data_IF_388970037189
#
_entry.id   IF_388970037189
#
_cell.length_a   1.000
_cell.length_b   1.000
_cell.length_c   1.000
_cell.angle_alpha   90.00
_cell.angle_beta   90.00
_cell.angle_gamma   90.00
#
_symmetry.space_group_name_H-M   'P 1'
#
loop_
_entity.id
_entity.type
_entity.pdbx_description
1 polymer ?
#
# COMPACT_ATOMS: atom_id res chain seq x y z
N UNK A 1 -26.46 -30.64 -1.10
CA UNK A 1 -26.09 -28.90 -1.98
C UNK A 1 -24.65 -28.97 -1.88
N UNK A 2 -23.84 -29.07 -2.60
CA UNK A 2 -22.10 -28.68 -2.15
C UNK A 2 -22.30 -27.33 -1.99
N UNK A 3 -21.47 -26.78 -0.89
CA UNK A 3 -21.50 -25.25 -0.76
C UNK A 3 -20.30 -24.33 -1.54
N UNK A 4 -19.98 -25.34 -2.20
CA UNK A 4 -18.78 -25.26 -3.06
C UNK A 4 -18.50 -23.26 -3.71
N UNK A 5 -19.31 -23.17 -4.40
CA UNK A 5 -18.73 -22.04 -5.08
C UNK A 5 -18.45 -20.42 -4.01
N UNK A 6 -19.87 -20.64 -3.14
CA UNK A 6 -19.25 -19.38 -2.69
C UNK A 6 -18.23 -19.37 -1.45
N UNK A 7 -17.85 -20.46 -0.72
CA UNK A 7 -17.04 -20.79 0.00
C UNK A 7 -15.42 -20.58 -0.89
N UNK A 8 -15.41 -21.12 -2.08
CA UNK A 8 -13.93 -21.14 -3.07
C UNK A 8 -14.03 -19.43 -3.81
N UNK A 9 -15.20 -18.68 -3.37
CA UNK A 9 -14.90 -17.12 -3.85
C UNK A 9 -14.72 -16.75 -2.88
N UNK A 10 -15.12 -16.79 -1.84
CA UNK A 10 -14.09 -15.97 -0.15
C UNK A 10 -12.85 -16.67 0.12
N UNK A 11 -12.41 -17.71 -0.18
CA UNK A 11 -11.19 -18.03 -0.21
C UNK A 11 -10.51 -17.00 -0.98
N UNK A 12 -10.86 -16.65 -2.28
CA UNK A 12 -9.85 -15.87 -3.52
C UNK A 12 -9.92 -14.88 -3.10
N UNK A 13 -10.85 -14.14 -2.59
CA UNK A 13 -11.22 -13.25 -2.22
C UNK A 13 -9.95 -12.68 -0.86
N UNK A 14 -10.06 -13.85 -0.14
CA UNK A 14 -9.18 -13.45 1.22
C UNK A 14 -7.73 -13.88 0.47
N UNK A 15 -7.11 -14.35 -0.43
CA UNK A 15 -6.10 -14.65 -0.68
C UNK A 15 -5.73 -13.39 -1.52
N UNK A 16 -7.00 -12.36 -2.10
CA UNK A 16 -6.84 -11.40 -2.65
C UNK A 16 -6.39 -10.38 -1.82
N UNK A 17 -6.94 -10.14 -0.61
CA UNK A 17 -6.78 -9.10 0.42
C UNK A 17 -5.16 -9.43 0.96
N UNK A 18 -5.43 -10.57 1.37
CA UNK A 18 -4.00 -10.94 2.32
C UNK A 18 -2.76 -10.40 1.26
N UNK A 19 -2.41 -10.77 -0.02
CA UNK A 19 -1.51 -10.46 -1.17
C UNK A 19 -1.25 -9.57 -1.20
N UNK A 20 -2.44 -8.78 -1.22
CA UNK A 20 -2.76 -7.06 -1.25
C UNK A 20 -2.18 -6.36 -0.46
N UNK A 21 -2.81 -6.93 1.02
CA UNK A 21 -2.31 -6.10 1.96
C UNK A 21 -0.63 -6.46 2.55
N UNK A 22 -0.05 -7.35 2.01
CA UNK A 22 1.40 -7.79 2.26
C UNK A 22 1.98 -6.65 1.56
N UNK A 23 1.62 -6.70 -0.17
CA UNK A 23 2.11 -5.92 -1.06
C UNK A 23 2.09 -4.62 -0.44
N UNK A 24 1.43 -3.43 -0.04
CA UNK A 24 1.23 -2.54 0.63
C UNK A 24 1.80 -2.15 1.19
N UNK A 25 2.09 -3.16 2.50
CA UNK A 25 2.95 -3.05 3.49
C UNK A 25 4.15 -2.84 2.97
N UNK A 26 5.13 -3.68 2.20
CA UNK A 26 6.50 -4.04 1.26
C UNK A 26 6.64 -2.44 0.86
N UNK A 27 5.59 -2.03 0.06
CA UNK A 27 5.15 -1.06 -0.74
C UNK A 27 5.50 0.51 -0.20
N UNK A 28 4.96 0.77 1.48
CA UNK A 28 5.24 1.38 2.40
C UNK A 28 7.04 1.44 2.56
N UNK A 29 6.79 -0.12 3.50
CA UNK A 29 8.46 0.00 3.96
C UNK A 29 9.58 0.83 2.79
N UNK A 30 9.36 0.17 1.32
CA UNK A 30 9.92 0.20 0.65
C UNK A 30 10.37 2.37 0.05
N UNK A 31 8.47 2.89 0.28
CA UNK A 31 8.83 4.21 0.36
C UNK A 31 9.16 5.02 1.53
N UNK A 32 9.64 4.50 2.55
CA UNK A 32 9.73 5.33 3.61
C UNK A 32 11.20 5.69 3.46
N UNK A 33 11.99 4.38 3.08
CA UNK A 33 13.93 3.98 2.91
C UNK A 33 13.78 5.03 1.93
N UNK A 34 13.49 5.09 0.59
CA UNK A 34 13.60 5.49 -0.26
C UNK A 34 13.32 7.17 -0.03
N UNK A 35 12.63 7.43 0.92
CA UNK A 35 12.09 9.17 1.68
C UNK A 35 13.42 8.95 2.67
N UNK A 36 13.51 8.37 3.39
CA UNK A 36 14.85 8.69 4.34
C UNK A 36 16.39 8.39 3.82
N UNK A 37 16.69 7.63 2.62
CA UNK A 37 18.35 8.21 1.76
C UNK A 37 17.85 9.50 1.00
N UNK A 38 16.74 9.78 0.96
CA UNK A 38 16.95 11.27 0.27
C UNK A 38 17.48 12.44 0.44
N UNK A 39 17.49 12.98 -0.20
CA UNK A 39 18.02 14.72 0.32
C UNK A 39 16.63 15.46 0.26
N UNK A 40 15.34 14.86 0.70
CA UNK A 40 14.52 15.63 1.42
C UNK A 40 15.17 16.45 2.56
N UNK A 41 14.69 17.79 2.24
CA UNK A 41 13.87 19.05 3.16
C UNK A 41 12.79 19.37 2.88
N UNK A 42 12.14 20.21 4.40
CA UNK A 42 13.13 19.68 5.83
C UNK A 42 13.41 18.39 6.11
N UNK A 43 14.01 18.09 6.75
CA UNK A 43 14.47 16.48 7.35
C UNK A 43 13.38 15.96 8.18
N UNK A 44 12.02 16.25 8.68
CA UNK A 44 10.75 15.98 9.29
C UNK A 44 10.17 15.26 8.58
N UNK A 45 10.25 15.15 6.79
CA UNK A 45 9.44 14.64 5.96
C UNK A 45 10.08 13.16 6.54
N UNK A 46 11.34 12.83 6.65
CA UNK A 46 11.64 11.35 6.61
C UNK A 46 10.86 10.95 7.91
N UNK A 47 10.67 11.28 9.20
CA UNK A 47 9.89 10.75 10.29
C UNK A 47 8.50 10.79 9.97
N UNK A 48 8.00 11.50 9.23
CA UNK A 48 6.36 11.43 9.24
C UNK A 48 6.02 10.45 7.83
N UNK A 49 7.51 9.91 6.66
CA UNK A 49 7.03 8.99 6.23
C UNK A 49 7.02 7.52 6.99
N UNK A 50 7.23 7.34 8.01
CA UNK A 50 6.52 6.41 8.83
C UNK A 50 5.05 6.30 8.86
N UNK A 51 4.12 7.39 8.62
CA UNK A 51 2.72 7.18 8.86
C UNK A 51 2.12 6.81 7.88
N UNK A 52 1.87 5.55 7.21
CA UNK A 52 1.41 5.34 6.38
C UNK A 52 0.60 6.25 5.34
N UNK A 53 -0.69 6.91 5.90
CA UNK A 53 -1.07 7.87 4.73
C UNK A 53 -0.42 9.12 4.64
N UNK A 54 1.02 9.33 5.10
CA UNK A 54 1.53 10.64 4.83
C UNK A 54 2.95 10.10 4.14
N UNK A 55 2.94 8.42 3.76
CA UNK A 55 4.25 8.33 2.99
C UNK A 55 4.34 8.74 1.29
N UNK A 56 2.92 8.53 0.64
CA UNK A 56 2.94 8.66 -0.44
C UNK A 56 3.23 10.35 -0.96
N UNK A 57 2.62 10.90 -0.03
CA UNK A 57 3.28 12.74 0.14
C UNK A 57 4.72 12.81 0.42
N UNK A 58 5.06 12.54 1.10
CA UNK A 58 7.02 12.23 1.41
C UNK A 58 7.53 11.92 0.62
N UNK A 59 7.03 10.81 -0.39
CA UNK A 59 7.71 10.20 -1.30
C UNK A 59 7.79 10.96 -2.52
N UNK A 60 7.12 11.42 -2.31
CA UNK A 60 6.62 12.87 -4.00
C UNK A 60 7.45 13.91 -3.54
N UNK A 61 7.45 14.64 -2.23
CA UNK A 61 8.11 15.28 -1.78
C UNK A 61 9.59 15.47 -2.05
N UNK A 62 10.22 13.86 -1.87
CA UNK A 62 11.05 13.66 -2.11
C UNK A 62 11.65 13.28 -3.59
N UNK A 63 10.91 13.60 -4.71
CA UNK A 63 11.30 13.50 -5.80
C UNK A 63 10.89 11.66 -6.51
N UNK A 64 10.27 10.81 -5.63
CA UNK A 64 10.18 9.81 -6.28
C UNK A 64 8.71 9.69 -6.21
N UNK A 65 8.09 10.31 -7.07
CA UNK A 65 6.71 10.36 -8.10
C UNK A 65 6.00 9.00 -8.22
N UNK A 66 6.99 8.29 -9.17
CA UNK A 66 6.50 6.52 -9.39
C UNK A 66 6.41 5.80 -8.39
N UNK A 67 7.23 5.94 -6.84
CA UNK A 67 7.25 5.20 -5.48
C UNK A 67 5.54 5.76 -5.10
N UNK A 68 5.52 6.75 -5.24
CA UNK A 68 4.74 7.59 -4.72
C UNK A 68 3.12 7.26 -5.33
N UNK A 69 2.80 7.20 -6.17
CA UNK A 69 2.29 6.91 -6.95
C UNK A 69 2.09 4.83 -7.28
N UNK A 70 2.59 3.95 -7.27
CA UNK A 70 2.56 3.06 -6.53
C UNK A 70 2.06 2.43 -5.16
N UNK A 71 2.28 3.47 -4.27
CA UNK A 71 1.60 3.09 -2.67
C UNK A 71 0.08 3.68 -3.17
N UNK A 72 -0.07 4.19 -4.01
CA UNK A 72 -1.64 4.69 -3.77
C UNK A 72 -2.36 4.04 -4.83
N UNK A 73 -1.92 3.05 -6.12
CA UNK A 73 -2.63 2.72 -6.90
C UNK A 73 -2.80 1.13 -5.68
N UNK A 74 -1.57 0.47 -4.65
CA UNK A 74 -1.53 -0.61 -4.51
C UNK A 74 -2.91 -0.46 -3.30
N UNK A 75 -2.82 0.66 -2.63
CA UNK A 75 -3.68 0.68 -1.60
C UNK A 75 -5.31 1.27 -2.46
N UNK A 76 -5.63 1.62 -3.05
CA UNK A 76 -6.47 1.78 -3.80
C UNK A 76 -7.12 0.11 -4.24
N UNK A 77 -6.18 -0.63 -4.96
CA UNK A 77 -6.88 -1.68 -5.18
C UNK A 77 -7.00 -2.64 -4.04
N UNK A 78 -6.66 -2.56 -3.00
CA UNK A 78 -6.43 -3.41 -1.79
C UNK A 78 -7.90 -2.92 -1.08
N UNK A 79 -8.19 -1.61 -1.01
CA UNK A 79 -9.22 -0.78 -0.45
C UNK A 79 -10.39 -1.70 -1.45
N UNK A 80 -10.45 -1.38 -2.81
CA UNK A 80 -11.64 -2.47 -3.83
C UNK A 80 -11.73 -3.70 -3.77
N UNK A 81 -10.61 -3.72 -3.58
CA UNK A 81 -10.91 -5.63 -2.80
C UNK A 81 -11.53 -5.87 -1.05
N UNK A 82 -11.54 -5.45 -0.54
CA UNK A 82 -11.84 -5.01 0.87
C UNK A 82 -13.65 -4.65 0.67
N UNK A 83 -13.98 -3.48 -0.23
CA UNK A 83 -15.23 -3.10 -0.84
C UNK A 83 -16.28 -4.19 -1.03
N UNK A 84 -15.56 -5.27 -2.19
CA UNK A 84 -16.23 -6.27 -2.68
C UNK A 84 -16.47 -7.21 -1.83
N UNK A 85 -14.88 -7.47 -0.71
CA UNK A 85 -14.99 -8.76 -0.56
C UNK A 85 -16.00 -9.12 1.07
N UNK A 86 -16.25 -7.59 1.42
CA UNK A 86 -16.91 -7.35 2.91
C UNK A 86 -15.42 -7.13 4.05
#
# INVERSE_FOLDING_TARGET
MSPAPALVAGLYWLIAAVVLGAAVLVMHVYATWRVVRSDVEPSWWKWIAVVPPVTPVAAWVAGQKKTAGAWVLLLAAYGVVRLIAG
#
